data_IF_393615230003
#
_entry.id   IF_393615230003
#
_cell.length_a   1.000
_cell.length_b   1.000
_cell.length_c   1.000
_cell.angle_alpha   90.00
_cell.angle_beta   90.00
_cell.angle_gamma   90.00
#
_symmetry.space_group_name_H-M   'P 1'
#
loop_
_entity.id
_entity.type
_entity.pdbx_description
1 polymer ?
#
# COMPACT_ATOMS: atom_id res chain seq x y z
N UNK A 1 33.25 -17.89 11.06
CA UNK A 1 32.54 -17.67 9.24
C UNK A 1 31.95 -18.77 9.35
N UNK A 2 30.65 -18.72 9.58
CA UNK A 2 29.75 -19.96 9.07
C UNK A 2 28.09 -20.07 9.20
N UNK A 3 27.78 -18.44 9.88
CA UNK A 3 26.44 -18.15 10.12
C UNK A 3 25.71 -17.80 9.25
N UNK A 4 26.48 -16.80 7.66
CA UNK A 4 26.01 -15.80 6.31
C UNK A 4 25.60 -17.67 5.83
N UNK A 5 26.26 -18.55 5.77
CA UNK A 5 25.85 -19.61 4.32
C UNK A 5 24.97 -20.31 5.41
N UNK A 6 24.61 -20.50 6.60
CA UNK A 6 23.41 -20.85 7.02
C UNK A 6 21.70 -20.09 6.91
N UNK A 7 22.25 -18.74 6.96
CA UNK A 7 20.76 -17.75 6.91
C UNK A 7 20.97 -18.13 5.31
N UNK A 8 21.41 -17.94 4.64
CA UNK A 8 21.65 -17.74 3.28
C UNK A 8 20.83 -18.96 2.65
N UNK A 9 21.13 -20.28 3.08
CA UNK A 9 20.07 -21.47 2.59
C UNK A 9 18.75 -21.90 3.44
N UNK A 10 18.55 -21.05 4.78
CA UNK A 10 17.28 -20.96 5.26
C UNK A 10 16.22 -19.61 4.50
N UNK A 11 17.17 -18.66 4.07
CA UNK A 11 16.40 -18.08 3.08
C UNK A 11 15.88 -18.34 1.88
N UNK A 12 16.38 -19.53 1.43
CA UNK A 12 16.16 -20.01 0.13
C UNK A 12 14.85 -21.18 -0.01
N UNK A 13 14.35 -21.39 1.18
CA UNK A 13 13.24 -21.61 1.44
C UNK A 13 11.99 -20.85 1.08
N UNK A 14 11.00 -21.01 0.19
CA UNK A 14 9.95 -20.04 -0.55
C UNK A 14 9.30 -19.59 0.37
N UNK A 15 8.62 -20.55 1.25
CA UNK A 15 7.61 -20.25 2.21
C UNK A 15 8.28 -19.08 3.12
N UNK A 16 9.82 -19.06 3.56
CA UNK A 16 10.51 -17.94 4.40
C UNK A 16 10.70 -17.38 3.64
N UNK A 17 10.60 -16.80 2.32
CA UNK A 17 11.11 -15.27 1.20
C UNK A 17 9.88 -14.89 1.85
N UNK A 18 8.71 -15.66 1.42
CA UNK A 18 7.48 -14.35 1.16
C UNK A 18 7.39 -13.95 2.79
N UNK A 19 7.40 -14.77 4.04
CA UNK A 19 7.66 -14.14 5.59
C UNK A 19 8.75 -12.74 5.83
N UNK A 20 9.74 -13.12 4.75
CA UNK A 20 10.98 -12.15 5.19
C UNK A 20 10.40 -11.17 4.17
N UNK A 21 9.71 -11.23 3.19
CA UNK A 21 9.20 -9.88 2.17
C UNK A 21 7.93 -9.14 2.70
N UNK A 22 7.12 -9.77 3.63
CA UNK A 22 6.19 -9.27 4.79
C UNK A 22 6.77 -8.86 5.76
N UNK A 23 7.94 -9.17 6.59
CA UNK A 23 8.87 -8.17 7.68
C UNK A 23 9.16 -7.18 6.90
N UNK A 24 10.19 -7.30 5.90
CA UNK A 24 10.39 -5.93 5.60
C UNK A 24 9.74 -5.25 4.93
N UNK A 25 8.60 -5.75 4.16
CA UNK A 25 7.60 -4.26 4.20
C UNK A 25 7.17 -3.75 5.20
N UNK A 26 6.84 -4.63 6.36
CA UNK A 26 6.25 -4.09 7.66
C UNK A 26 7.26 -2.78 8.44
N UNK A 27 8.14 -3.74 8.59
CA UNK A 27 9.89 -2.87 8.77
C UNK A 27 9.90 -1.67 7.80
N UNK A 28 10.28 -1.42 6.93
CA UNK A 28 9.89 -0.06 5.81
C UNK A 28 8.71 0.62 6.27
N UNK A 29 7.62 0.40 6.54
CA UNK A 29 6.51 0.75 6.85
C UNK A 29 6.63 1.72 8.41
N UNK A 30 7.06 1.01 9.19
CA UNK A 30 7.77 1.81 10.48
C UNK A 30 8.04 2.72 10.47
N UNK A 31 9.59 2.66 9.47
CA UNK A 31 10.81 3.95 8.82
C UNK A 31 9.97 4.89 8.91
N UNK A 32 9.32 4.75 7.70
CA UNK A 32 8.53 5.79 6.90
C UNK A 32 8.01 6.46 7.68
N UNK A 33 7.09 6.14 8.54
CA UNK A 33 5.85 6.65 9.58
C UNK A 33 6.80 7.20 10.70
N UNK A 34 8.06 7.03 10.65
CA UNK A 34 8.80 7.33 11.97
C UNK A 34 9.79 8.80 11.61
N UNK A 35 10.18 8.66 10.04
CA UNK A 35 10.67 9.67 9.25
C UNK A 35 9.43 10.56 9.03
N UNK A 36 8.20 10.49 8.54
CA UNK A 36 7.24 11.52 8.06
C UNK A 36 6.90 11.97 9.38
N UNK A 37 6.75 11.24 10.61
CA UNK A 37 6.30 11.62 11.92
C UNK A 37 7.06 13.24 12.49
N UNK A 38 8.74 12.91 12.11
CA UNK A 38 9.62 13.98 12.43
C UNK A 38 9.23 15.14 11.46
N UNK A 39 9.40 14.92 10.08
CA UNK A 39 9.01 16.31 9.31
C UNK A 39 8.01 16.82 9.62
N UNK A 40 6.68 16.06 9.47
CA UNK A 40 5.24 16.65 9.93
C UNK A 40 5.12 17.14 11.02
N UNK A 41 6.29 16.98 12.10
CA UNK A 41 5.96 17.46 13.37
C UNK A 41 6.75 19.25 12.71
N UNK A 42 7.62 19.17 12.41
CA UNK A 42 8.55 20.54 11.91
C UNK A 42 7.61 21.66 11.03
N UNK A 43 6.55 20.81 10.37
CA UNK A 43 5.56 21.74 9.15
C UNK A 43 4.83 21.68 10.45
N UNK A 44 4.75 21.39 11.50
CA UNK A 44 3.12 21.57 12.27
C UNK A 44 1.37 20.93 11.79
N UNK A 45 2.33 19.86 11.21
CA UNK A 45 0.95 18.59 10.82
C UNK A 45 1.05 17.29 11.52
N UNK A 46 1.57 17.36 12.80
CA UNK A 46 1.68 15.82 12.92
C UNK A 46 0.38 15.43 13.29
N UNK A 47 -1.08 15.75 12.78
CA UNK A 47 -2.27 14.62 12.74
C UNK A 47 -2.57 14.03 11.44
N UNK A 48 -1.66 14.74 10.19
CA UNK A 48 -1.20 14.00 9.69
C UNK A 48 -0.46 12.92 9.66
N UNK A 49 0.29 12.89 10.28
CA UNK A 49 0.80 11.45 10.75
C UNK A 49 0.32 10.22 11.25
N UNK A 50 -0.68 10.71 12.18
CA UNK A 50 -1.69 10.21 12.96
C UNK A 50 -2.59 9.55 12.00
N UNK A 51 -3.46 10.42 11.27
CA UNK A 51 -4.09 9.77 9.96
C UNK A 51 -3.45 8.51 9.42
N UNK A 52 -2.14 9.00 8.32
CA UNK A 52 -1.31 8.23 7.60
C UNK A 52 -0.99 6.77 8.38
N UNK A 53 -0.67 6.99 9.56
CA UNK A 53 -0.76 6.04 11.01
C UNK A 53 -2.04 4.93 11.05
N UNK A 54 -3.15 5.37 11.04
CA UNK A 54 -4.23 4.64 11.44
C UNK A 54 -4.63 4.22 9.62
N UNK A 55 -4.76 4.99 8.79
CA UNK A 55 -4.46 4.33 7.43
C UNK A 55 -3.65 3.15 7.03
N UNK A 56 -2.45 3.16 7.10
CA UNK A 56 -1.67 2.03 6.99
C UNK A 56 -1.77 0.71 7.76
N UNK A 57 -2.73 1.32 9.36
CA UNK A 57 -2.86 -0.20 9.53
C UNK A 57 -4.50 -1.02 9.28
N UNK A 58 -5.04 0.23 8.82
CA UNK A 58 -6.54 -0.57 7.83
C UNK A 58 -5.98 -1.25 6.67
N UNK A 59 -4.50 -0.56 6.01
CA UNK A 59 -4.58 -1.33 5.07
C UNK A 59 -4.05 -2.72 4.70
N UNK A 60 -3.26 -2.57 6.05
CA UNK A 60 -2.56 -3.71 6.57
C UNK A 60 -3.84 -5.03 6.57
N UNK A 61 -4.71 -4.18 7.57
CA UNK A 61 -5.76 -5.38 7.79
C UNK A 61 -6.90 -5.81 6.62
N UNK A 62 -7.03 -4.89 5.59
CA UNK A 62 -7.76 -5.38 4.72
C UNK A 62 -7.07 -5.92 3.61
N UNK A 63 -5.43 -6.06 3.56
CA UNK A 63 -4.44 -6.64 2.73
C UNK A 63 -4.87 -8.25 3.05
N UNK A 64 -4.81 -8.27 4.53
CA UNK A 64 -4.64 -9.70 5.09
C UNK A 64 -5.52 -10.53 4.98
N UNK A 65 -6.91 -9.73 5.49
CA UNK A 65 -8.09 -10.00 4.77
C UNK A 65 -8.62 -10.73 3.43
N UNK A 66 -8.38 -9.77 2.63
CA UNK A 66 -8.35 -9.54 0.84
C UNK A 66 -7.43 -11.13 0.82
N UNK A 67 -6.20 -11.43 0.78
CA UNK A 67 -5.62 -12.65 1.03
C UNK A 67 -6.40 -13.82 1.37
N UNK A 68 -7.11 -14.22 3.11
CA UNK A 68 -7.61 -15.44 3.34
C UNK A 68 -8.85 -15.23 2.34
N UNK A 69 -9.47 -14.14 1.95
CA UNK A 69 -11.06 -13.88 1.00
C UNK A 69 -10.57 -14.50 -0.15
N UNK A 70 -9.34 -14.03 -1.11
CA UNK A 70 -9.20 -14.66 -2.10
C UNK A 70 -8.71 -16.41 -2.26
N UNK A 71 -7.64 -16.89 -0.91
CA UNK A 71 -7.66 -17.89 -1.50
C UNK A 71 -9.35 -18.97 -0.93
N UNK A 72 -9.57 -18.57 -0.08
CA UNK A 72 -10.91 -19.35 0.43
C UNK A 72 -11.94 -19.27 -0.81
N UNK A 73 -11.67 -18.22 -1.76
CA UNK A 73 -12.22 -18.22 -3.31
C UNK A 73 -12.20 -18.70 -4.05
N UNK A 74 -10.53 -19.07 -4.07
CA UNK A 74 -9.84 -20.24 -4.83
C UNK A 74 -9.57 -21.37 -4.69
N UNK A 75 -10.30 -22.00 -3.46
CA UNK A 75 -10.44 -23.19 -2.91
C UNK A 75 -11.92 -23.77 -3.42
N UNK A 76 -12.44 -22.57 -3.25
CA UNK A 76 -13.96 -23.11 -3.02
C UNK A 76 -14.91 -23.44 -4.78
N UNK A 77 -13.85 -22.41 -5.93
CA UNK A 77 -14.15 -23.05 -7.21
C UNK A 77 -12.73 -23.65 -7.56
N UNK A 78 -12.05 -24.23 -7.18
CA UNK A 78 -11.16 -25.16 -7.64
C UNK A 78 -9.72 -24.17 -8.77
N UNK A 79 -10.13 -22.65 -8.55
CA UNK A 79 -9.18 -22.32 -9.27
C UNK A 79 -7.52 -22.20 -8.74
N UNK A 80 -6.52 -22.94 -9.51
CA UNK A 80 -5.33 -23.86 -9.09
C UNK A 80 -4.50 -22.86 -10.25
N UNK A 81 -3.45 -22.36 -9.60
CA UNK A 81 -2.81 -21.60 -10.87
C UNK A 81 -2.08 -22.49 -12.52
N UNK A 82 -2.16 -24.13 -11.72
CA UNK A 82 -1.89 -25.14 -13.13
C UNK A 82 -3.24 -25.36 -13.89
N UNK A 83 -4.08 -25.04 -13.50
CA UNK A 83 -5.44 -25.95 -13.98
C UNK A 83 -6.41 -24.36 -15.17
N UNK A 84 -6.15 -23.27 -14.09
CA UNK A 84 -6.97 -21.86 -14.27
C UNK A 84 -6.41 -20.77 -14.30
N UNK A 85 -4.77 -20.77 -14.75
CA UNK A 85 -3.76 -19.73 -14.70
C UNK A 85 -4.21 -17.91 -14.49
N UNK A 86 -4.78 -17.36 -15.98
CA UNK A 86 -5.43 -16.53 -16.07
C UNK A 86 -6.77 -16.13 -15.14
N UNK A 87 -7.24 -16.81 -14.28
CA UNK A 87 -8.33 -16.54 -13.75
C UNK A 87 -7.56 -16.47 -12.37
N UNK A 88 -6.58 -16.84 -11.69
CA UNK A 88 -6.17 -16.51 -10.64
C UNK A 88 -5.11 -15.22 -10.77
N UNK A 89 -4.43 -15.08 -11.80
CA UNK A 89 -3.86 -14.04 -11.89
C UNK A 89 -4.52 -12.48 -12.27
N UNK A 90 -5.54 -12.86 -12.67
CA UNK A 90 -6.94 -11.70 -12.79
C UNK A 90 -7.36 -11.11 -11.59
N UNK A 91 -7.77 -12.11 -10.60
CA UNK A 91 -7.94 -12.33 -9.22
C UNK A 91 -7.08 -11.25 -8.33
N UNK A 92 -6.08 -11.85 -8.19
CA UNK A 92 -4.68 -11.98 -7.69
C UNK A 92 -4.40 -9.44 -7.93
N UNK A 93 -4.75 -9.60 -9.28
CA UNK A 93 -4.65 -8.24 -10.22
C UNK A 93 -5.84 -7.34 -9.69
N UNK A 94 -6.47 -8.11 -10.05
CA UNK A 94 -8.18 -6.89 -9.73
C UNK A 94 -7.66 -6.32 -7.75
N UNK A 95 -7.78 -7.50 -6.97
CA UNK A 95 -7.40 -6.85 -5.38
C UNK A 95 -6.13 -6.65 -5.25
N UNK A 96 -5.21 -6.50 -5.94
CA UNK A 96 -3.87 -5.70 -5.36
C UNK A 96 -4.57 -4.45 -6.09
N UNK A 97 -4.72 -4.35 -7.60
CA UNK A 97 -4.95 -2.89 -7.98
C UNK A 97 -6.31 -1.77 -7.39
N UNK A 98 -7.16 -2.70 -7.05
CA UNK A 98 -8.14 -2.44 -6.38
C UNK A 98 -7.97 -1.77 -4.68
N UNK A 99 -6.88 -2.39 -3.41
CA UNK A 99 -6.11 -1.74 -2.81
C UNK A 99 -5.28 -0.33 -2.59
N UNK A 100 -4.60 -0.89 -4.24
CA UNK A 100 -3.58 0.27 -4.63
C UNK A 100 -4.27 1.92 -4.72
N UNK A 101 -5.21 2.09 -5.76
CA UNK A 101 -6.45 3.01 -6.15
C UNK A 101 -6.91 3.59 -4.82
N UNK A 102 -7.47 2.56 -3.88
CA UNK A 102 -8.20 2.81 -2.43
C UNK A 102 -7.19 3.59 -1.76
N UNK A 103 -5.68 2.87 -1.73
CA UNK A 103 -4.83 3.77 -0.92
C UNK A 103 -4.48 5.17 -1.21
N UNK A 104 -4.34 5.28 -2.61
CA UNK A 104 -3.71 6.26 -3.29
C UNK A 104 -5.04 7.35 -3.35
N UNK A 105 -6.19 7.15 -3.21
CA UNK A 105 -7.33 8.20 -2.47
C UNK A 105 -7.58 8.72 -1.70
N UNK A 106 -7.16 7.98 -0.27
CA UNK A 106 -6.67 7.79 1.01
C UNK A 106 -5.63 8.96 0.80
N UNK A 107 -4.49 8.63 0.44
CA UNK A 107 -3.40 9.71 1.09
C UNK A 107 -3.56 11.28 -0.09
N UNK A 108 -4.29 11.13 -1.13
CA UNK A 108 -4.49 11.95 -1.63
C UNK A 108 -5.31 13.18 -1.13
N UNK A 109 -6.84 12.68 -0.50
CA UNK A 109 -7.79 13.01 0.51
C UNK A 109 -7.15 13.14 1.63
N UNK A 110 -6.30 12.69 2.23
CA UNK A 110 -6.14 12.97 3.56
C UNK A 110 -4.83 14.02 3.29
N UNK A 111 -4.25 14.12 2.46
CA UNK A 111 -3.49 15.80 2.19
C UNK A 111 -3.93 16.92 1.45
N UNK A 112 -4.78 16.57 0.89
CA UNK A 112 -5.80 17.57 0.78
C UNK A 112 -6.06 18.89 2.27
N UNK A 113 -6.66 17.93 2.67
CA UNK A 113 -7.35 18.81 4.35
C UNK A 113 -6.12 19.30 5.21
N UNK A 114 -4.99 19.55 4.69
CA UNK A 114 -4.03 19.98 5.39
C UNK A 114 -3.04 21.03 4.90
N UNK A 115 -3.59 21.04 3.01
CA UNK A 115 -2.21 21.73 2.46
C UNK A 115 -3.58 23.06 2.15
N UNK A 116 -4.78 22.77 2.37
CA UNK A 116 -5.73 24.18 2.14
C UNK A 116 -5.17 25.60 3.34
N UNK A 117 -4.46 26.21 2.75
CA UNK A 117 -3.78 27.55 3.33
C UNK A 117 -2.49 27.35 3.62
N UNK A 118 -1.68 26.33 3.22
CA UNK A 118 -0.24 26.22 3.74
C UNK A 118 0.69 27.07 2.42
N UNK A 119 1.68 27.56 2.55
CA UNK A 119 2.59 27.93 1.34
C UNK A 119 3.10 27.08 0.42
N UNK A 120 3.22 27.56 -0.91
CA UNK A 120 3.47 26.86 -1.97
C UNK A 120 4.65 25.13 -1.71
N UNK A 121 5.76 25.87 -1.00
CA UNK A 121 6.54 24.97 -0.61
C UNK A 121 6.21 23.84 0.23
N UNK A 122 5.61 24.56 1.20
CA UNK A 122 5.01 23.08 2.17
C UNK A 122 3.68 22.23 1.34
N UNK A 123 2.85 22.31 0.79
CA UNK A 123 1.94 21.95 0.09
C UNK A 123 2.85 20.64 -1.23
N UNK A 124 3.79 21.54 -1.87
CA UNK A 124 5.00 20.33 -2.35
C UNK A 124 5.55 18.88 -1.72
N UNK A 125 5.71 19.94 -0.31
CA UNK A 125 6.83 18.80 0.69
C UNK A 125 5.46 17.50 1.20
N UNK A 126 4.14 18.00 1.24
CA UNK A 126 2.97 17.49 1.63
C UNK A 126 2.22 16.31 0.34
N UNK A 127 2.39 16.65 -0.73
CA UNK A 127 2.25 16.17 -1.86
C UNK A 127 3.32 15.08 -1.97
N UNK A 128 4.66 15.13 -1.57
CA UNK A 128 5.57 14.36 -2.09
C UNK A 128 5.26 13.38 -0.57
N UNK A 129 5.08 13.76 0.37
CA UNK A 129 5.01 12.41 1.50
C UNK A 129 4.12 11.60 0.77
N UNK A 130 2.76 11.92 0.11
CA UNK A 130 1.48 11.09 -0.65
C UNK A 130 2.09 10.18 -1.42
N UNK A 131 2.81 11.31 -2.52
CA UNK A 131 3.83 9.92 -3.26
C UNK A 131 4.42 9.32 -2.47
N UNK A 132 5.36 9.26 -1.88
CA UNK A 132 5.70 8.09 -0.80
C UNK A 132 4.95 7.35 -0.51
N UNK A 133 3.60 7.70 0.09
CA UNK A 133 3.64 7.11 1.15
C UNK A 133 2.80 6.18 0.27
N UNK A 134 1.87 6.35 -1.25
CA UNK A 134 1.15 5.43 -1.82
C UNK A 134 2.49 4.16 -2.52
N UNK A 135 4.19 4.48 -2.76
CA UNK A 135 5.06 3.70 -3.04
C UNK A 135 5.59 2.77 -1.96
N UNK A 136 5.06 3.48 -0.53
CA UNK A 136 5.40 2.08 0.54
C UNK A 136 3.75 1.51 0.88
N UNK A 137 2.78 1.67 0.16
CA UNK A 137 1.50 0.88 0.29
C UNK A 137 1.86 0.09 -0.74
N UNK A 138 2.40 0.41 -1.75
CA UNK A 138 2.89 -0.73 -2.95
C UNK A 138 3.97 -1.41 -3.08
N UNK A 139 4.69 -1.42 -1.57
CA UNK A 139 5.10 -2.52 -0.95
C UNK A 139 4.88 -3.71 0.29
N UNK A 140 3.92 -2.93 0.70
CA UNK A 140 3.04 -3.40 1.51
C UNK A 140 1.89 -4.38 0.94
N UNK A 141 1.46 -4.12 -0.39
CA UNK A 141 0.72 -4.40 -0.88
C UNK A 141 1.44 -5.73 -2.08
N UNK A 142 2.73 -5.33 -2.54
CA UNK A 142 3.15 -6.62 -3.02
C UNK A 142 4.16 -7.43 -2.90
N UNK A 143 4.07 -7.39 -1.89
CA UNK A 143 4.66 -8.28 -0.58
C UNK A 143 3.64 -9.67 -0.16
N UNK A 144 2.25 -9.02 -0.30
CA UNK A 144 1.45 -10.19 -0.41
C UNK A 144 0.74 -10.48 -1.82
N UNK A 145 0.99 -10.22 -2.79
CA UNK A 145 1.17 -10.23 -4.01
C UNK A 145 2.55 -10.61 -4.95
N UNK A 146 2.90 -11.90 -5.19
CA UNK A 146 4.53 -11.83 -5.74
C UNK A 146 3.97 -11.68 -7.02
N UNK A 147 5.05 -11.29 -8.09
CA UNK A 147 4.49 -11.71 -9.09
C UNK A 147 5.07 -10.12 -10.06
N UNK A 148 5.87 -10.37 -11.00
CA UNK A 148 6.56 -9.57 -11.78
C UNK A 148 5.26 -8.42 -12.34
N UNK A 149 4.08 -9.30 -12.90
CA UNK A 149 3.17 -8.67 -13.76
C UNK A 149 2.33 -7.91 -12.61
N UNK A 150 2.36 -8.01 -11.45
CA UNK A 150 1.86 -7.27 -10.44
C UNK A 150 2.56 -5.84 -10.69
N UNK A 151 3.88 -5.85 -9.55
CA UNK A 151 4.26 -5.00 -9.71
C UNK A 151 4.99 -3.84 -10.72
N UNK A 152 4.66 -4.45 -12.17
CA UNK A 152 4.74 -3.67 -13.91
C UNK A 152 3.06 -2.68 -13.64
N UNK A 153 2.12 -3.22 -13.08
CA UNK A 153 1.18 -2.67 -13.29
C UNK A 153 0.55 -1.96 -11.89
N UNK A 154 0.57 -2.29 -10.61
CA UNK A 154 0.34 -1.34 -9.58
C UNK A 154 1.25 -0.50 -9.33
N UNK A 155 2.91 -0.13 -9.42
CA UNK A 155 3.19 0.65 -8.88
C UNK A 155 2.81 2.37 -10.27
N UNK A 156 2.56 2.11 -11.78
CA UNK A 156 1.85 3.30 -12.22
C UNK A 156 1.08 3.36 -11.81
N UNK A 157 -0.21 2.44 -11.26
CA UNK A 157 -1.40 2.94 -10.92
C UNK A 157 -1.66 3.42 -10.03
N UNK A 158 -0.81 3.31 -8.73
CA UNK A 158 -0.56 3.80 -7.58
C UNK A 158 -0.29 5.57 -7.68
N UNK A 159 0.77 6.14 -8.77
CA UNK A 159 0.87 7.21 -8.86
C UNK A 159 0.40 7.64 -9.35
N UNK A 160 -0.09 7.26 -10.53
CA UNK A 160 -1.13 7.86 -11.93
C UNK A 160 -2.57 8.23 -10.80
N UNK A 161 -3.09 6.91 -10.04
CA UNK A 161 -4.42 7.44 -8.95
C UNK A 161 -3.74 8.13 -7.95
N UNK A 162 -2.99 8.53 -7.56
CA UNK A 162 -2.85 9.47 -6.69
C UNK A 162 -2.65 10.37 -7.31
N UNK A 163 -1.81 11.07 -8.30
CA UNK A 163 -1.91 11.94 -9.15
C UNK A 163 -3.34 13.00 -10.03
N UNK A 164 -4.44 11.31 -10.55
CA UNK A 164 -5.60 11.69 -10.25
C UNK A 164 -6.50 12.53 -9.31
N UNK A 165 -6.60 11.40 -8.25
CA UNK A 165 -7.62 12.14 -7.32
C UNK A 165 -7.21 13.06 -6.39
N UNK A 166 -5.35 13.65 -6.37
CA UNK A 166 -4.88 14.75 -6.18
C UNK A 166 -5.61 15.88 -7.07
N UNK A 167 -5.92 15.98 -8.21
CA UNK A 167 -6.25 16.53 -9.19
C UNK A 167 -7.79 17.13 -9.06
N UNK A 168 -8.69 15.51 -8.86
CA UNK A 168 -9.84 15.52 -8.47
C UNK A 168 -10.18 14.92 -7.27
N UNK A 169 -10.36 15.85 -6.26
CA UNK A 169 -10.73 14.94 -4.97
C UNK A 169 -11.67 14.32 -5.05
N UNK A 170 -13.10 14.82 -5.72
CA UNK A 170 -14.18 14.40 -5.65
C UNK A 170 -14.56 13.07 -6.18
N UNK A 171 -13.75 12.92 -7.17
CA UNK A 171 -13.85 11.38 -7.45
C UNK A 171 -13.79 10.48 -6.75
N UNK A 172 -12.28 10.72 -5.89
CA UNK A 172 -11.79 10.04 -4.64
C UNK A 172 -12.76 9.87 -3.26
N UNK A 173 -13.77 10.98 -3.46
CA UNK A 173 -14.56 10.49 -1.90
C UNK A 173 -15.80 9.95 -2.81
N UNK A 174 -16.22 10.38 -3.95
CA UNK A 174 -17.26 9.70 -4.65
C UNK A 174 -17.05 7.75 -3.97
N UNK A 175 -16.03 7.73 -4.64
CA UNK A 175 -15.69 6.23 -4.82
C UNK A 175 -15.23 5.59 -3.70
N UNK A 176 -14.55 5.88 -3.04
CA UNK A 176 -13.82 6.15 -1.61
C UNK A 176 -13.81 6.66 -0.13
N UNK A 177 -14.82 7.38 -0.38
CA UNK A 177 -15.08 8.41 0.71
C UNK A 177 -15.92 7.98 1.92
N UNK A 178 -16.80 6.76 2.11
CA UNK A 178 -17.57 5.98 2.45
C UNK A 178 -16.55 5.18 3.42
N UNK A 179 -15.22 4.78 2.94
CA UNK A 179 -14.49 4.35 3.72
C UNK A 179 -13.84 5.45 4.70
N UNK A 180 -13.68 6.61 4.06
CA UNK A 180 -12.60 7.71 4.98
C UNK A 180 -13.33 8.09 5.71
N UNK A 181 -15.12 8.84 5.66
CA UNK A 181 -15.79 9.00 6.88
C UNK A 181 -15.90 8.13 7.88
N UNK A 182 -15.43 7.56 8.11
CA UNK A 182 -15.24 6.73 9.64
C UNK A 182 -13.75 6.79 10.32
N UNK A 183 -12.87 7.61 10.05
CA UNK A 183 -11.48 8.19 10.19
C UNK A 183 -11.54 9.60 10.51
#
# INVERSE_FOLDING_TARGET
MGYRGEISKWLMHDDQKDLFEILVAGALNVVFLALIAVLLWFLGRSMLTLRLAKGFGILWLVTLVSIVLVQRIHRLFRVDLYTHADAFVLSNLAVSCMLQAGWSAFAALAIQDFVVGAPVWMAASLYLVGALSCLIAFYAVSSCYQGHIYKMISLPLALASFMAFSMWPASGDVLYGWFFARF
#
